data_IF_321874805161
#
_entry.id   IF_321874805161
#
_cell.length_a   1.000
_cell.length_b   1.000
_cell.length_c   1.000
_cell.angle_alpha   90.00
_cell.angle_beta   90.00
_cell.angle_gamma   90.00
#
_symmetry.space_group_name_H-M   'P 1'
#
loop_
_entity.id
_entity.type
_entity.pdbx_description
1 polymer ?
#
# COMPACT_ATOMS: atom_id res chain seq x y z
N UNK A 1 21.80 20.84 -11.02
CA UNK A 1 20.70 21.63 -9.43
C UNK A 1 20.67 19.94 -9.09
N UNK A 2 21.81 19.71 -7.58
CA UNK A 2 21.32 18.65 -6.83
C UNK A 2 19.81 18.57 -6.83
N UNK A 3 19.25 16.96 -7.35
CA UNK A 3 18.17 16.18 -6.95
C UNK A 3 18.03 16.23 -5.62
N UNK A 4 17.72 17.16 -4.79
CA UNK A 4 17.42 17.37 -3.07
C UNK A 4 15.71 17.19 -2.94
N UNK A 5 15.74 15.61 -2.63
CA UNK A 5 14.23 15.39 -2.50
C UNK A 5 14.39 14.19 -1.52
N UNK A 6 13.46 13.92 -0.41
CA UNK A 6 13.06 13.00 0.85
C UNK A 6 11.97 11.92 -0.44
N UNK A 7 11.08 11.94 -1.29
CA UNK A 7 10.02 11.38 -1.36
C UNK A 7 10.00 11.86 -2.63
N UNK A 8 9.87 11.55 -4.06
CA UNK A 8 9.49 11.48 -5.54
C UNK A 8 8.53 10.70 -6.05
N UNK A 9 7.40 11.27 -6.24
CA UNK A 9 6.58 10.03 -7.13
C UNK A 9 6.11 11.01 -8.33
N UNK A 10 6.09 9.91 -9.35
CA UNK A 10 6.31 10.60 -11.20
C UNK A 10 5.17 9.35 -11.60
N UNK A 11 3.83 9.88 -12.05
CA UNK A 11 3.11 9.49 -12.90
C UNK A 11 2.58 8.11 -12.11
N UNK A 12 2.23 8.47 -11.12
CA UNK A 12 2.13 7.06 -10.40
C UNK A 12 0.62 6.88 -10.42
N UNK A 13 0.28 5.72 -10.69
CA UNK A 13 -1.41 4.70 -11.18
C UNK A 13 -1.29 3.76 -9.96
N UNK A 14 -2.48 3.57 -9.49
CA UNK A 14 -2.25 2.19 -9.27
C UNK A 14 -4.27 1.88 -9.38
N UNK A 15 -4.03 0.55 -10.01
CA UNK A 15 -5.28 -0.18 -10.49
C UNK A 15 -5.55 -1.16 -9.05
N UNK A 16 -6.89 -1.41 -9.43
CA UNK A 16 -7.19 -2.34 -8.31
C UNK A 16 -8.50 -3.33 -9.26
N UNK A 17 -8.15 -4.43 -9.11
CA UNK A 17 -9.64 -5.62 -9.55
C UNK A 17 -10.09 -5.72 -8.48
N UNK A 18 -11.91 -5.75 -9.13
CA UNK A 18 -13.10 -5.71 -8.07
C UNK A 18 -13.33 -7.41 -8.75
N UNK A 19 -12.45 -8.27 -7.81
CA UNK A 19 -12.99 -10.05 -8.12
C UNK A 19 -14.06 -9.94 -7.17
N UNK A 20 -15.10 -10.57 -7.53
CA UNK A 20 -16.44 -10.74 -6.38
C UNK A 20 -16.36 -12.15 -5.58
N UNK A 21 -15.01 -13.05 -6.46
CA UNK A 21 -14.70 -14.46 -4.94
C UNK A 21 -13.37 -14.92 -4.84
N UNK A 22 -13.04 -15.54 -4.41
CA UNK A 22 -11.26 -16.31 -4.68
C UNK A 22 -11.61 -16.84 -5.42
N UNK A 23 -12.39 -18.01 -5.98
CA UNK A 23 -12.28 -18.49 -6.88
C UNK A 23 -12.44 -17.79 -8.78
N UNK A 24 -12.71 -16.59 -8.44
CA UNK A 24 -12.54 -15.91 -9.75
C UNK A 24 -11.47 -15.26 -9.98
N UNK A 25 -10.49 -14.71 -9.00
CA UNK A 25 -8.95 -14.80 -9.08
C UNK A 25 -8.33 -16.02 -9.01
N UNK A 26 -8.64 -17.46 -8.75
CA UNK A 26 -7.98 -18.47 -9.36
C UNK A 26 -8.54 -18.52 -10.59
N UNK A 27 -9.40 -18.46 -11.33
CA UNK A 27 -9.84 -18.71 -12.63
C UNK A 27 -9.56 -17.84 -13.73
N UNK A 28 -8.94 -16.27 -13.37
CA UNK A 28 -8.18 -15.53 -13.89
C UNK A 28 -6.78 -15.54 -13.89
N UNK A 29 -6.18 -15.98 -12.99
CA UNK A 29 -4.38 -16.94 -13.12
C UNK A 29 -4.33 -17.58 -14.04
N UNK A 30 -4.93 -18.59 -14.05
CA UNK A 30 -5.23 -19.72 -14.99
C UNK A 30 -5.74 -19.56 -16.07
N UNK A 31 -6.03 -18.10 -16.72
CA UNK A 31 -6.64 -17.56 -17.73
C UNK A 31 -7.70 -18.79 -18.24
N UNK A 32 -8.33 -19.05 -17.51
CA UNK A 32 -9.54 -19.60 -17.66
C UNK A 32 -10.99 -19.33 -18.28
N UNK A 33 -11.04 -17.70 -17.81
CA UNK A 33 -12.06 -16.99 -17.62
C UNK A 33 -11.74 -16.04 -18.78
N UNK A 34 -12.10 -15.64 -19.87
CA UNK A 34 -12.05 -14.56 -20.92
C UNK A 34 -12.78 -13.15 -20.85
N UNK A 35 -13.35 -13.53 -19.39
CA UNK A 35 -14.28 -12.08 -19.13
C UNK A 35 -13.19 -11.20 -18.35
N UNK A 36 -12.96 -9.86 -18.47
CA UNK A 36 -12.30 -9.15 -18.24
C UNK A 36 -13.02 -8.70 -16.81
N UNK A 37 -11.95 -8.74 -16.26
CA UNK A 37 -12.45 -8.05 -14.30
C UNK A 37 -12.49 -7.11 -14.30
N UNK A 38 -13.59 -6.35 -13.85
CA UNK A 38 -14.19 -5.35 -13.42
C UNK A 38 -12.77 -4.85 -12.22
N UNK A 39 -12.47 -3.52 -12.65
CA UNK A 39 -11.38 -2.71 -12.18
C UNK A 39 -11.69 -1.53 -12.34
N UNK A 40 -10.97 -0.62 -11.23
CA UNK A 40 -11.40 0.55 -10.98
C UNK A 40 -9.80 1.41 -10.77
N UNK A 41 -9.26 2.80 -11.04
CA UNK A 41 -8.25 3.29 -10.91
C UNK A 41 -8.35 4.32 -9.90
N UNK A 42 -7.71 3.77 -8.27
CA UNK A 42 -7.81 4.15 -7.28
C UNK A 42 -7.06 6.11 -7.34
N UNK A 43 -5.49 5.81 -8.27
CA UNK A 43 -4.98 6.82 -8.80
C UNK A 43 -4.28 6.44 -10.20
N UNK A 44 -4.42 8.39 -11.01
CA UNK A 44 -4.44 8.17 -12.11
C UNK A 44 -3.24 8.87 -12.15
N UNK A 45 -2.30 8.69 -12.62
CA UNK A 45 -1.14 9.58 -12.51
C UNK A 45 -0.31 10.48 -11.64
N UNK A 46 -0.36 10.28 -10.29
CA UNK A 46 -0.11 11.09 -9.65
C UNK A 46 1.46 11.75 -9.62
N UNK A 47 1.86 13.08 -9.52
CA UNK A 47 3.36 13.57 -9.87
C UNK A 47 3.56 14.33 -8.17
N UNK A 48 4.18 14.17 -7.72
CA UNK A 48 4.39 15.39 -6.39
C UNK A 48 5.97 14.91 -5.57
N UNK A 49 6.84 15.84 -5.22
CA UNK A 49 7.95 16.20 -4.70
C UNK A 49 7.80 16.21 -3.21
N UNK A 50 8.91 15.77 -2.32
CA UNK A 50 8.48 16.12 -1.12
C UNK A 50 10.11 16.28 -0.48
N UNK A 51 10.46 17.57 0.00
CA UNK A 51 11.50 17.71 0.44
C UNK A 51 11.92 17.42 1.65
N UNK A 52 13.28 17.69 2.05
CA UNK A 52 13.80 16.74 3.75
C UNK A 52 13.15 17.89 4.84
N UNK A 53 12.88 17.30 6.16
CA UNK A 53 11.83 18.28 6.77
C UNK A 53 10.63 18.77 6.50
N UNK A 54 10.35 18.40 5.18
CA UNK A 54 9.20 19.26 4.66
C UNK A 54 8.04 18.33 5.60
N UNK A 55 6.97 18.83 6.12
CA UNK A 55 5.24 18.32 6.28
C UNK A 55 4.38 18.34 5.36
N UNK A 56 3.98 17.15 4.68
CA UNK A 56 3.02 17.31 3.47
C UNK A 56 1.71 16.73 4.23
N UNK A 57 0.75 17.59 4.01
CA UNK A 57 -0.57 17.42 4.34
C UNK A 57 -1.34 16.47 3.06
N UNK A 58 -1.91 15.25 2.91
CA UNK A 58 -2.79 14.74 1.77
C UNK A 58 -4.53 15.11 2.25
N UNK A 59 -4.99 15.46 1.64
CA UNK A 59 -6.38 16.19 1.48
C UNK A 59 -7.28 15.77 0.55
N UNK A 60 -8.78 15.52 0.77
CA UNK A 60 -9.92 14.88 -0.44
C UNK A 60 -10.52 14.45 0.45
N UNK A 61 -11.81 14.08 -0.58
CA UNK A 61 -13.04 13.08 -0.21
C UNK A 61 -12.44 11.67 0.02
N UNK A 62 -13.06 11.10 0.76
CA UNK A 62 -13.89 9.61 0.77
C UNK A 62 -13.59 9.01 -0.36
N UNK A 63 -12.11 8.08 -0.28
CA UNK A 63 -12.31 7.46 -1.86
C UNK A 63 -11.23 8.17 -2.68
N UNK A 64 -10.79 9.41 -2.22
CA UNK A 64 -9.87 10.22 -3.55
C UNK A 64 -8.69 9.35 -3.55
N UNK A 65 -8.40 8.33 -2.86
CA UNK A 65 -6.65 8.22 -3.55
C UNK A 65 -5.79 8.09 -2.13
N UNK A 66 -5.89 9.08 -0.93
CA UNK A 66 -5.19 9.24 -0.14
C UNK A 66 -4.71 8.32 0.21
N UNK A 67 -4.96 7.44 1.41
CA UNK A 67 -4.44 6.07 1.89
C UNK A 67 -3.91 5.02 0.92
N UNK A 68 -4.22 5.08 -0.58
CA UNK A 68 -3.58 4.37 -1.26
C UNK A 68 -2.09 4.92 -1.75
N UNK A 69 -1.74 5.91 -1.78
CA UNK A 69 -0.75 6.99 -1.95
C UNK A 69 -0.14 7.17 -0.95
N UNK A 70 -0.35 7.28 0.09
CA UNK A 70 0.39 6.79 1.45
C UNK A 70 0.69 5.47 1.84
N UNK A 71 -0.13 4.58 1.29
CA UNK A 71 0.64 3.11 1.45
C UNK A 71 1.63 2.54 0.50
N UNK A 72 1.16 3.27 -0.92
CA UNK A 72 2.93 3.50 -1.87
C UNK A 72 4.23 3.83 -1.45
N UNK A 73 4.10 5.19 -0.90
CA UNK A 73 5.34 5.63 -0.33
C UNK A 73 5.62 4.96 0.98
N UNK A 74 5.05 4.21 1.55
CA UNK A 74 4.97 3.26 2.63
C UNK A 74 5.88 2.22 2.12
N UNK A 75 6.05 1.66 1.02
CA UNK A 75 6.06 0.57 0.81
C UNK A 75 5.48 -0.82 0.77
N UNK A 76 4.02 -0.92 1.78
CA UNK A 76 3.29 -1.47 1.39
C UNK A 76 2.29 -2.38 0.55
N UNK A 77 2.19 -1.20 -0.54
CA UNK A 77 1.39 -1.67 -1.73
C UNK A 77 2.64 -1.09 -2.59
N UNK A 78 2.88 -1.87 -3.55
CA UNK A 78 3.28 -1.64 -4.67
C UNK A 78 2.62 -0.77 -6.03
N UNK A 79 2.74 0.33 -6.64
CA UNK A 79 1.82 1.10 -7.41
C UNK A 79 1.84 0.19 -8.95
N UNK A 80 1.02 0.73 -9.63
CA UNK A 80 0.74 -0.17 -11.12
C UNK A 80 1.94 0.05 -11.77
N UNK A 81 1.64 1.58 -12.13
CA UNK A 81 2.51 2.26 -12.87
C UNK A 81 3.34 3.13 -12.60
N UNK A 82 4.34 3.67 -12.74
CA UNK A 82 4.76 4.91 -12.41
C UNK A 82 6.26 4.82 -11.63
N UNK A 83 6.75 5.88 -11.09
CA UNK A 83 8.28 5.87 -10.12
C UNK A 83 7.73 6.39 -9.11
N UNK A 84 8.43 5.92 -7.79
CA UNK A 84 8.24 6.23 -6.47
C UNK A 84 9.77 5.90 -6.15
N UNK A 85 10.15 6.66 -5.28
CA UNK A 85 11.72 7.04 -4.81
C UNK A 85 11.49 7.36 -3.17
N UNK A 86 11.97 6.82 -2.41
CA UNK A 86 12.04 7.14 -0.88
C UNK A 86 13.10 6.82 -0.70
N UNK A 87 13.95 8.12 0.13
CA UNK A 87 15.27 7.98 0.31
C UNK A 87 15.44 7.60 2.29
N UNK A 88 14.86 6.97 2.84
CA UNK A 88 15.07 6.67 4.08
C UNK A 88 13.76 5.57 4.66
N UNK A 89 13.98 5.43 6.08
CA UNK A 89 13.38 4.19 6.48
C UNK A 89 11.77 4.84 6.77
N UNK A 90 10.50 4.63 6.69
CA UNK A 90 9.35 4.56 6.74
C UNK A 90 8.86 4.24 7.85
N UNK A 91 8.08 5.24 8.71
CA UNK A 91 7.07 4.38 9.88
C UNK A 91 5.41 4.63 9.56
N UNK A 92 4.53 3.64 9.45
CA UNK A 92 3.34 4.37 9.25
C UNK A 92 2.58 4.30 10.74
N UNK A 93 1.75 5.49 10.89
CA UNK A 93 0.70 5.44 11.84
C UNK A 93 -0.63 5.16 11.10
N UNK A 94 -1.21 3.85 11.43
CA UNK A 94 -3.06 3.82 10.59
C UNK A 94 -4.11 3.45 12.16
N UNK A 95 -4.97 3.67 12.30
CA UNK A 95 -5.80 3.10 13.16
C UNK A 95 -5.85 1.83 13.21
N UNK A 96 -5.33 1.17 12.33
CA UNK A 96 -4.82 -0.61 12.12
C UNK A 96 -3.98 -0.59 12.11
N UNK A 97 -2.71 -0.18 13.35
CA UNK A 97 -1.86 0.10 12.93
C UNK A 97 -0.90 -1.29 12.87
N UNK A 98 -1.74 -2.32 12.33
CA UNK A 98 -0.73 -3.80 11.95
C UNK A 98 -0.67 -4.63 13.02
N UNK A 99 -1.16 -4.18 14.06
CA UNK A 99 -1.11 -5.06 15.76
C UNK A 99 -1.43 -6.12 15.57
N UNK A 100 -1.09 -7.37 15.63
CA UNK A 100 -1.15 -8.87 15.69
C UNK A 100 -2.14 -8.86 17.62
N UNK A 101 -3.39 -9.39 16.87
CA UNK A 101 -4.42 -9.05 17.68
C UNK A 101 -4.52 -10.16 19.13
N UNK A 102 -3.77 -11.09 18.26
CA UNK A 102 -3.02 -12.84 19.82
C UNK A 102 -2.25 -12.27 20.50
N UNK A 103 -1.58 -11.33 20.50
CA UNK A 103 -0.14 -11.11 21.13
C UNK A 103 -0.47 -9.67 21.77
N UNK A 104 0.22 -9.72 22.87
CA UNK A 104 -0.13 -8.77 24.26
C UNK A 104 0.41 -7.35 23.67
N UNK A 105 0.09 -6.29 24.13
CA UNK A 105 0.48 -4.62 23.86
C UNK A 105 2.26 -4.61 23.56
N UNK A 106 2.95 -5.48 25.12
CA UNK A 106 4.61 -5.63 24.99
C UNK A 106 5.12 -6.31 23.50
N UNK A 107 4.30 -7.35 23.20
CA UNK A 107 4.71 -8.48 22.35
C UNK A 107 4.72 -7.81 20.84
N UNK A 108 3.66 -7.10 20.95
CA UNK A 108 3.51 -6.26 19.93
C UNK A 108 4.35 -4.99 19.42
N UNK A 109 4.49 -4.44 20.25
CA UNK A 109 6.16 -3.25 20.50
C UNK A 109 7.22 -3.95 19.82
N UNK A 110 7.48 -5.42 20.73
CA UNK A 110 8.95 -6.05 20.93
C UNK A 110 8.64 -6.52 18.67
N UNK A 111 7.42 -7.53 18.32
CA UNK A 111 7.02 -7.58 16.88
C UNK A 111 7.97 -6.16 15.98
N UNK A 112 7.31 -5.07 16.14
CA UNK A 112 7.17 -4.12 15.21
C UNK A 112 8.48 -3.51 15.11
N UNK A 113 9.28 -3.44 16.70
CA UNK A 113 10.35 -2.96 16.51
C UNK A 113 11.72 -3.56 15.83
N UNK A 114 11.05 -5.45 15.88
CA UNK A 114 12.33 -6.10 15.23
C UNK A 114 12.14 -5.67 13.62
N UNK A 115 10.86 -5.76 12.89
CA UNK A 115 10.60 -5.47 11.97
C UNK A 115 10.99 -4.21 11.24
N UNK A 116 11.32 -3.09 12.43
CA UNK A 116 11.92 -1.86 11.69
C UNK A 116 13.73 -2.20 11.98
N UNK A 117 14.23 -3.46 12.07
CA UNK A 117 15.84 -3.55 12.24
C UNK A 117 16.03 -3.26 14.00
N UNK A 118 15.42 -2.81 14.80
CA UNK A 118 15.72 -2.71 15.91
C UNK A 118 16.59 -3.93 16.78
N UNK A 119 17.05 -3.99 17.12
CA UNK A 119 17.66 -5.31 17.77
C UNK A 119 17.18 -5.57 19.30
N UNK A 120 16.88 -6.55 19.89
CA UNK A 120 16.51 -7.17 21.02
C UNK A 120 17.24 -5.87 22.61
N UNK A 121 18.27 -5.40 22.47
CA UNK A 121 18.96 -4.97 23.75
C UNK A 121 18.46 -3.26 23.32
N UNK A 122 18.55 -2.56 21.97
CA UNK A 122 17.80 -1.54 22.14
C UNK A 122 16.38 -1.37 21.84
N UNK A 123 15.30 -2.24 22.06
CA UNK A 123 14.16 -2.76 21.79
C UNK A 123 13.46 -2.50 23.38
N UNK A 124 14.44 -2.73 24.17
CA UNK A 124 14.04 -3.49 26.14
C UNK A 124 14.80 -1.98 26.66
N UNK A 125 15.81 -1.30 25.96
CA UNK A 125 16.04 0.44 26.50
C UNK A 125 14.77 1.49 25.92
N UNK A 126 13.85 1.20 24.53
CA UNK A 126 13.16 2.04 24.28
C UNK A 126 11.60 1.24 25.03
N UNK A 127 11.21 0.16 25.34
CA UNK A 127 10.19 -0.30 25.93
C UNK A 127 9.62 0.55 26.99
N UNK A 128 9.73 0.97 28.13
CA UNK A 128 9.48 1.93 29.08
C UNK A 128 9.01 3.23 28.48
N UNK A 129 9.78 3.61 27.75
CA UNK A 129 9.00 5.46 27.35
C UNK A 129 8.10 4.71 26.10
N UNK A 130 8.23 3.44 25.47
CA UNK A 130 6.67 3.14 24.72
C UNK A 130 5.66 2.79 25.32
N UNK A 131 5.73 2.28 26.13
CA UNK A 131 4.91 2.06 27.35
C UNK A 131 4.45 3.20 28.03
N UNK A 132 5.16 4.33 28.68
CA UNK A 132 4.34 5.31 29.51
C UNK A 132 4.11 6.49 28.21
N UNK A 133 4.21 6.40 26.83
CA UNK A 133 3.74 7.36 25.69
C UNK A 133 2.06 6.53 25.39
N UNK A 134 2.46 5.23 25.43
CA UNK A 134 1.09 5.10 24.95
C UNK A 134 -0.24 4.87 25.89
N UNK A 135 0.33 4.82 26.96
CA UNK A 135 -0.62 5.38 27.93
C UNK A 135 -1.79 4.93 28.74
N UNK A 136 -2.10 3.22 28.23
CA UNK A 136 -2.74 1.74 28.07
C UNK A 136 -2.58 1.09 29.37
N UNK A 137 -1.72 1.62 30.66
CA UNK A 137 -1.45 0.61 31.78
C UNK A 137 -1.42 -0.48 31.93
N UNK A 138 -1.76 -1.35 32.79
CA UNK A 138 -2.02 -2.93 32.78
C UNK A 138 -2.02 -3.63 31.85
N UNK A 139 -2.89 -3.09 30.85
CA UNK A 139 -3.55 -3.52 29.52
C UNK A 139 -2.35 -3.82 28.31
N UNK A 140 -1.23 -2.91 28.69
CA UNK A 140 -0.01 -3.71 27.86
C UNK A 140 0.44 -4.94 28.19
N UNK A 141 0.06 -5.98 28.98
CA UNK A 141 0.41 -7.05 29.27
C UNK A 141 -1.33 -8.11 28.52
N UNK A 142 -1.62 -7.45 28.20
CA UNK A 142 -3.28 -8.14 27.80
C UNK A 142 -2.87 -8.40 26.18
N UNK A 143 -3.74 -9.37 26.09
CA UNK A 143 -4.00 -9.46 24.12
C UNK A 143 -4.53 -8.27 23.63
N UNK A 144 -3.87 -7.88 22.51
CA UNK A 144 -4.59 -6.74 21.17
C UNK A 144 -6.06 -6.66 21.32
N UNK A 145 -6.56 -8.23 21.00
CA UNK A 145 -7.80 -8.37 21.03
C UNK A 145 -8.66 -7.91 22.21
N UNK A 146 -8.29 -7.45 23.22
CA UNK A 146 -9.28 -6.81 23.92
C UNK A 146 -9.27 -5.47 24.40
N UNK A 147 -8.23 -5.09 23.65
CA UNK A 147 -8.39 -3.42 23.35
C UNK A 147 -9.32 -2.27 22.92
N UNK A 148 -9.59 -1.31 23.39
CA UNK A 148 -10.69 -0.29 22.12
C UNK A 148 -9.82 0.30 21.20
N UNK A 149 -10.54 0.43 20.21
CA UNK A 149 -9.62 1.36 18.79
C UNK A 149 -8.65 2.41 19.25
N UNK A 150 -9.21 3.55 20.52
CA UNK A 150 -8.19 4.39 20.92
C UNK A 150 -6.93 3.18 21.56
N UNK A 151 -7.03 2.65 22.14
CA UNK A 151 -5.72 2.09 22.91
C UNK A 151 -4.81 1.51 21.54
N UNK A 152 -5.41 0.92 20.72
CA UNK A 152 -4.73 0.18 19.58
C UNK A 152 -3.87 1.37 18.91
N UNK A 153 -4.73 2.48 19.07
CA UNK A 153 -3.91 3.32 17.92
C UNK A 153 -3.04 4.15 18.52
N UNK A 154 -3.51 4.78 20.25
CA UNK A 154 -2.39 5.18 20.84
C UNK A 154 -1.01 3.98 20.95
N UNK A 155 -1.37 3.08 21.09
CA UNK A 155 0.12 2.15 21.19
C UNK A 155 0.69 1.69 19.59
N UNK A 156 0.16 2.32 18.86
CA UNK A 156 0.09 1.98 17.48
C UNK A 156 1.07 2.88 16.94
N UNK A 157 0.68 4.97 17.41
CA UNK A 157 1.29 5.72 17.61
C UNK A 157 2.62 5.72 18.25
N UNK A 158 2.92 5.17 19.80
CA UNK A 158 3.49 5.48 20.41
C UNK A 158 4.82 4.46 19.67
N UNK A 159 4.63 3.30 19.30
CA UNK A 159 5.71 2.70 18.66
C UNK A 159 6.16 3.27 17.47
N UNK A 160 5.43 3.78 16.81
CA UNK A 160 5.92 4.51 15.35
C UNK A 160 6.71 5.69 15.84
N UNK A 161 6.47 6.58 16.88
CA UNK A 161 7.53 7.54 16.84
C UNK A 161 8.73 7.41 18.06
N UNK A 162 8.83 5.81 18.83
CA UNK A 162 9.69 5.55 18.94
C UNK A 162 10.82 5.14 18.45
N UNK A 163 10.66 4.66 17.05
CA UNK A 163 11.53 3.94 16.18
C UNK A 163 12.45 4.73 15.36
N UNK A 164 12.30 6.41 15.47
CA UNK A 164 12.55 7.65 15.35
C UNK A 164 12.89 7.15 13.20
N UNK A 165 11.55 6.98 12.96
CA UNK A 165 11.93 6.75 11.07
C UNK A 165 12.37 8.19 10.81
N UNK A 166 12.77 8.35 9.43
CA UNK A 166 13.72 8.86 8.73
C UNK A 166 11.74 9.99 8.20
N UNK A 167 11.06 9.05 7.79
CA UNK A 167 9.98 9.56 7.46
C UNK A 167 8.66 9.28 7.70
N UNK A 168 7.60 9.88 8.60
CA UNK A 168 6.57 9.66 9.15
C UNK A 168 5.42 9.42 8.51
N UNK A 169 4.55 8.67 8.54
CA UNK A 169 3.32 8.95 7.55
C UNK A 169 2.08 8.33 8.78
N UNK A 170 1.16 9.62 8.83
CA UNK A 170 -0.07 9.44 9.89
C UNK A 170 -1.29 9.77 9.54
N UNK A 171 -1.92 8.54 8.98
CA UNK A 171 -3.12 8.25 8.21
C UNK A 171 -4.60 8.26 8.96
N UNK A 172 -4.79 9.50 9.47
CA UNK A 172 -6.32 8.95 10.66
C UNK A 172 -6.09 9.21 11.85
N UNK A 173 -4.76 8.72 12.52
CA UNK A 173 -4.19 8.08 13.80
C UNK A 173 -4.46 9.60 14.87
N UNK A 174 -5.00 10.72 14.46
CA UNK A 174 -4.64 11.94 15.72
C UNK A 174 -6.17 11.91 16.16
N UNK A 175 -7.11 11.30 15.53
CA UNK A 175 -9.00 11.30 15.90
C UNK A 175 -9.65 10.19 16.90
N UNK A 176 -8.40 9.76 17.44
CA UNK A 176 -8.07 8.52 18.08
C UNK A 176 -8.14 8.00 19.31
N UNK A 177 -8.43 9.41 20.31
CA UNK A 177 -7.26 10.01 21.79
C UNK A 177 -8.46 10.50 22.27
N UNK A 178 -7.94 11.22 23.66
CA UNK A 178 -8.21 12.07 24.64
C UNK A 178 -7.45 13.33 24.02
N UNK A 179 -8.12 14.61 24.33
CA UNK A 179 -7.20 15.74 23.96
C UNK A 179 -5.96 15.55 24.71
N UNK A 180 -5.77 15.11 26.14
CA UNK A 180 -4.31 14.72 26.10
C UNK A 180 -3.60 14.29 25.39
N UNK A 181 -3.73 13.01 25.27
CA UNK A 181 -3.00 12.29 24.26
C UNK A 181 -2.69 12.97 22.95
N UNK A 182 -3.92 13.40 22.27
CA UNK A 182 -3.66 14.26 21.00
C UNK A 182 -2.87 15.51 21.43
N UNK A 183 -2.73 16.24 22.42
CA UNK A 183 -1.67 17.08 22.44
C UNK A 183 0.16 16.51 22.55
N UNK A 184 0.02 15.08 23.63
CA UNK A 184 1.30 14.50 23.28
C UNK A 184 1.77 13.72 22.10
N UNK A 185 0.72 13.55 20.95
CA UNK A 185 1.30 13.11 19.27
C UNK A 185 1.80 14.46 18.85
N UNK A 186 1.08 15.92 19.09
CA UNK A 186 0.99 16.72 18.28
C UNK A 186 2.80 17.77 18.63
N UNK A 187 2.82 17.26 20.26
CA UNK A 187 4.07 18.22 20.72
C UNK A 187 5.49 16.99 20.20
N UNK A 188 5.19 15.75 19.77
CA UNK A 188 5.98 14.69 19.26
C UNK A 188 6.13 14.99 17.80
N UNK A 189 5.04 15.41 16.96
CA UNK A 189 5.24 15.87 15.97
C UNK A 189 6.08 17.06 15.60
N UNK A 190 5.79 18.06 16.33
CA UNK A 190 6.52 19.04 16.25
C UNK A 190 8.11 19.12 16.40
N UNK A 191 8.45 17.98 17.38
CA UNK A 191 9.76 17.54 18.12
C UNK A 191 10.67 16.98 16.38
N UNK A 192 10.10 16.37 16.09
CA UNK A 192 10.20 15.66 14.66
C UNK A 192 10.60 16.03 13.42
N UNK A 193 9.61 17.37 13.49
CA UNK A 193 9.60 18.61 12.30
C UNK A 193 11.07 19.41 12.73
N UNK A 194 11.20 19.78 13.97
CA UNK A 194 12.76 20.11 14.18
C UNK A 194 13.92 19.94 14.38
N UNK A 195 14.02 18.13 14.09
CA UNK A 195 14.67 17.37 13.94
C UNK A 195 15.23 17.18 12.59
N UNK A 196 14.34 18.02 11.78
CA UNK A 196 14.46 17.71 10.20
C UNK A 196 13.66 16.79 9.32
N UNK A 197 12.73 15.25 10.35
CA UNK A 197 12.34 14.69 10.07
C UNK A 197 11.19 14.93 8.85
N UNK A 198 10.70 13.94 7.70
CA UNK A 198 9.85 14.29 6.68
C UNK A 198 8.35 13.61 7.19
N UNK A 199 7.53 14.18 7.48
CA UNK A 199 6.22 13.94 7.98
C UNK A 199 4.95 14.03 6.74
N UNK A 200 4.42 13.09 6.56
CA UNK A 200 3.18 12.81 5.91
C UNK A 200 1.54 12.53 6.67
N UNK A 201 1.28 13.38 6.55
CA UNK A 201 0.05 13.99 7.51
C UNK A 201 -1.35 13.54 6.52
N UNK A 202 -2.43 12.21 6.67
CA UNK A 202 -3.53 11.94 6.21
C UNK A 202 -4.66 12.44 7.03
N UNK A 203 -5.32 13.11 6.94
CA UNK A 203 -6.28 14.25 7.75
C UNK A 203 -7.51 14.38 6.57
N UNK A 204 -8.89 14.27 7.55
CA UNK A 204 -9.97 14.97 7.23
C UNK A 204 -10.10 16.05 7.68
N UNK A 205 -9.43 16.76 8.39
CA UNK A 205 -9.67 17.93 9.58
C UNK A 205 -8.57 18.91 9.02
N UNK A 206 -8.98 19.82 8.28
CA UNK A 206 -8.28 20.80 7.34
C UNK A 206 -8.01 21.92 8.95
N UNK A 207 -8.10 22.20 10.34
CA UNK A 207 -7.85 22.29 11.19
C UNK A 207 -6.38 21.79 11.27
N UNK A 208 -6.45 20.62 11.42
CA UNK A 208 -4.91 19.70 12.02
C UNK A 208 -4.56 19.63 10.84
N UNK A 209 -4.58 19.92 9.22
CA UNK A 209 -3.54 19.94 8.20
C UNK A 209 -3.09 21.56 8.27
N UNK A 210 -3.62 22.36 8.49
CA UNK A 210 -3.49 24.01 8.35
C UNK A 210 -2.32 24.12 9.93
N UNK A 211 -2.69 23.45 11.10
CA UNK A 211 -1.60 23.74 12.00
C UNK A 211 -0.06 22.89 11.75
N UNK A 212 -0.33 21.43 11.18
CA UNK A 212 0.98 20.71 11.21
C UNK A 212 1.58 20.79 9.51
N UNK A 213 0.88 21.62 9.17
CA UNK A 213 1.85 20.86 7.27
C UNK A 213 2.15 22.07 7.03
N UNK A 214 3.59 21.96 6.37
CA UNK A 214 3.95 23.23 5.86
C UNK A 214 3.38 23.51 3.82
N UNK A 215 3.39 21.99 3.75
CA UNK A 215 2.63 21.77 2.10
C UNK A 215 1.48 20.70 2.27
N UNK A 216 0.32 21.18 0.93
CA UNK A 216 -0.89 20.25 0.96
C UNK A 216 -0.94 19.58 -0.39
N UNK A 217 -1.02 18.50 -0.65
CA UNK A 217 -1.43 17.95 -1.74
C UNK A 217 -2.85 17.27 -1.53
N UNK A 218 -3.60 18.26 -2.32
CA UNK A 218 -5.20 17.62 -2.45
C UNK A 218 -5.43 16.82 -3.82
N UNK A 219 -5.72 15.61 -3.39
CA UNK A 219 -6.22 14.32 -3.77
C UNK A 219 -7.73 14.02 -4.32
N UNK A 220 -8.56 14.30 -5.48
CA UNK A 220 -9.73 14.16 -6.33
C UNK A 220 -9.76 12.78 -6.78
N UNK A 221 -10.78 11.77 -6.34
CA UNK A 221 -11.00 10.48 -7.05
C UNK A 221 -9.85 10.41 -7.73
N UNK A 222 -8.35 10.28 -7.26
CA UNK A 222 -7.34 9.67 -8.32
C UNK A 222 -7.04 10.54 -8.87
N UNK A 223 -7.19 11.69 -8.93
CA UNK A 223 -6.54 12.93 -9.57
C UNK A 223 -5.79 13.66 -8.44
N UNK A 224 -4.40 14.21 -8.53
CA UNK A 224 -3.66 15.39 -8.14
C UNK A 224 -4.10 16.50 -8.72
N UNK A 225 -5.37 17.30 -7.32
CA UNK A 225 -5.85 18.82 -8.28
C UNK A 225 -4.84 19.84 -7.84
N UNK A 226 -4.58 19.81 -6.79
CA UNK A 226 -3.29 20.83 -6.78
C UNK A 226 -2.24 20.50 -5.79
N UNK A 227 -0.90 21.05 -5.64
CA UNK A 227 0.27 20.63 -4.54
C UNK A 227 0.45 21.92 -4.43
N UNK A 228 1.36 22.68 -2.83
CA UNK A 228 1.40 23.92 -3.15
C UNK A 228 1.12 24.42 -1.19
N UNK A 229 1.61 25.36 -1.22
CA UNK A 229 1.55 26.05 0.02
C UNK A 229 -0.28 25.51 1.08
N UNK A 230 0.14 25.35 2.19
CA UNK A 230 -1.00 24.82 3.25
C UNK A 230 -2.37 26.12 2.84
N UNK A 231 -2.09 27.50 3.04
CA UNK A 231 -2.82 28.44 2.97
C UNK A 231 -3.84 28.19 1.80
N UNK A 232 -3.38 28.21 0.52
CA UNK A 232 -3.69 28.51 -0.87
C UNK A 232 -4.38 27.27 -1.03
N UNK A 233 -3.86 26.07 -0.64
CA UNK A 233 -4.82 24.97 -1.04
C UNK A 233 -5.89 24.44 -0.66
N UNK A 234 -5.76 24.83 0.85
CA UNK A 234 -7.03 24.05 2.36
C UNK A 234 -7.81 25.25 1.34
N UNK A 235 -7.49 26.68 0.92
CA UNK A 235 -8.33 27.80 0.54
C UNK A 235 -9.34 27.09 -0.63
N UNK A 236 -8.74 26.64 -1.47
CA UNK A 236 -9.24 26.02 -2.88
C UNK A 236 -10.60 24.98 -2.36
N UNK A 237 -9.91 24.06 -1.52
CA UNK A 237 -10.76 23.02 -0.92
C UNK A 237 -11.97 23.25 -0.33
N UNK A 238 -11.41 24.39 0.42
CA UNK A 238 -12.67 24.94 1.09
C UNK A 238 -13.77 25.12 0.20
N UNK A 239 -13.07 25.61 -0.81
CA UNK A 239 -14.72 26.40 -1.40
C UNK A 239 -15.30 25.10 -2.44
N UNK A 240 -14.04 24.30 -3.06
CA UNK A 240 -14.99 22.96 -3.32
C UNK A 240 -15.95 22.42 -2.76
N UNK A 241 -15.84 22.12 -1.30
CA UNK A 241 -16.59 21.34 0.18
C UNK A 241 -17.77 22.31 -0.12
N UNK A 242 -17.61 23.51 0.02
CA UNK A 242 -19.05 24.74 -0.23
C UNK A 242 -19.47 24.54 -1.00
N UNK A 243 -19.39 24.42 -1.78
CA UNK A 243 -19.84 24.40 -3.76
C UNK A 243 -20.49 22.79 -3.63
N UNK A 244 -19.95 21.71 -3.30
CA UNK A 244 -20.31 20.37 -2.90
C UNK A 244 -21.05 19.93 -2.23
N UNK A 245 -21.38 20.44 -0.82
CA UNK A 245 -22.49 20.48 -0.02
C UNK A 245 -23.38 21.39 -0.60
N UNK A 246 -24.05 22.34 -0.86
CA UNK A 246 -24.85 23.27 -1.36
C UNK A 246 -25.53 22.43 -2.68
N UNK A 247 -25.01 21.14 -3.06
CA UNK A 247 -25.94 20.76 -4.20
C UNK A 247 -26.88 19.51 -4.08
N UNK A 248 -27.74 19.63 -4.12
CA UNK A 248 -28.96 18.36 -4.75
C UNK A 248 -28.25 17.24 -4.26
N UNK A 249 -29.25 16.24 -3.26
CA UNK A 249 -28.79 14.97 -3.91
C UNK A 249 -28.51 14.05 -5.16
N UNK A 250 -29.53 14.74 -5.74
CA UNK A 250 -29.80 14.54 -7.31
C UNK A 250 -28.11 14.50 -7.99
N UNK A 251 -27.83 15.86 -7.59
CA UNK A 251 -26.42 16.41 -8.59
C UNK A 251 -25.14 16.06 -7.76
N UNK A 252 -25.15 15.69 -6.32
CA UNK A 252 -23.94 14.84 -5.80
C UNK A 252 -24.28 13.40 -6.51
N UNK A 253 -24.21 12.64 -6.68
CA UNK A 253 -24.76 11.27 -7.06
C UNK A 253 -24.61 11.42 -8.21
N UNK A 254 -25.04 12.24 -9.55
CA UNK A 254 -24.53 12.21 -10.54
C UNK A 254 -23.04 12.92 -10.62
N UNK A 255 -22.31 13.68 -9.98
CA UNK A 255 -20.90 14.10 -10.17
C UNK A 255 -19.98 12.80 -9.34
N UNK A 256 -20.23 12.10 -8.10
CA UNK A 256 -19.90 11.25 -7.62
C UNK A 256 -19.87 10.00 -9.00
N UNK A 257 -20.83 9.60 -9.80
CA UNK A 257 -20.84 8.54 -10.58
C UNK A 257 -19.79 8.65 -11.83
N UNK A 258 -20.05 10.35 -12.44
CA UNK A 258 -19.46 10.91 -13.47
C UNK A 258 -17.95 10.57 -12.90
N UNK A 259 -17.14 10.65 -11.76
CA UNK A 259 -15.94 11.03 -11.28
C UNK A 259 -15.60 9.73 -11.34
N UNK A 260 -16.90 8.85 -11.00
CA UNK A 260 -15.92 7.13 -10.64
C UNK A 260 -16.24 5.84 -11.74
N UNK A 261 -17.16 7.15 -12.96
CA UNK A 261 -17.06 6.54 -14.04
C UNK A 261 -15.77 6.78 -15.21
N UNK A 262 -15.13 8.02 -14.95
CA UNK A 262 -13.67 8.14 -14.85
C UNK A 262 -12.38 7.27 -14.64
N UNK A 263 -13.02 6.99 -13.37
CA UNK A 263 -11.95 6.12 -12.75
C UNK A 263 -11.89 4.94 -13.32
N UNK A 264 -13.15 4.56 -13.67
CA UNK A 264 -13.11 3.10 -14.38
C UNK A 264 -12.69 3.26 -15.72
N UNK A 265 -12.94 4.32 -16.54
CA UNK A 265 -12.56 4.54 -18.35
C UNK A 265 -11.59 5.03 -17.79
N UNK A 266 -10.57 5.14 -17.26
CA UNK A 266 -8.73 5.82 -16.93
C UNK A 266 -8.31 4.67 -18.05
N UNK A 267 -7.62 5.07 -18.80
CA UNK A 267 -6.47 4.31 -19.71
C UNK A 267 -5.42 4.94 -19.84
N UNK A 268 -4.70 3.60 -19.37
CA UNK A 268 -2.96 4.23 -19.20
C UNK A 268 -2.09 4.41 -20.62
N UNK A 269 -2.77 3.39 -21.34
CA UNK A 269 -2.18 3.81 -22.71
C UNK A 269 -2.45 5.63 -23.21
N UNK A 270 -3.82 5.84 -23.43
CA UNK A 270 -3.97 7.17 -23.11
C UNK A 270 -3.40 8.21 -22.59
N UNK A 271 -3.38 7.73 -21.09
CA UNK A 271 -1.87 8.69 -20.41
C UNK A 271 -0.58 8.91 -20.76
N UNK A 272 -0.23 7.62 -21.26
CA UNK A 272 1.32 7.58 -21.73
C UNK A 272 1.30 8.62 -22.83
N UNK A 273 0.44 8.40 -24.03
CA UNK A 273 0.28 9.38 -24.91
C UNK A 273 0.65 10.71 -24.39
N UNK A 274 -0.60 11.49 -23.48
CA UNK A 274 -0.53 12.58 -23.22
C UNK A 274 1.02 12.96 -22.54
N UNK A 275 1.28 12.02 -21.78
CA UNK A 275 3.08 12.20 -20.95
C UNK A 275 3.64 12.46 -22.11
N UNK A 276 3.81 11.63 -23.01
CA UNK A 276 4.88 11.67 -24.23
C UNK A 276 4.57 12.99 -25.39
N UNK A 277 3.89 13.48 -25.47
CA UNK A 277 2.95 14.97 -26.04
C UNK A 277 3.84 15.86 -25.46
N UNK A 278 3.64 15.71 -24.07
CA UNK A 278 3.60 16.77 -23.15
C UNK A 278 5.43 17.05 -22.94
N UNK A 279 6.14 15.55 -22.81
CA UNK A 279 7.40 15.69 -22.58
C UNK A 279 8.02 16.05 -24.07
N UNK A 280 7.19 15.76 -25.40
CA UNK A 280 7.37 16.56 -26.53
C UNK A 280 7.77 18.10 -26.67
N UNK A 281 6.95 18.48 -26.34
CA UNK A 281 6.48 20.02 -26.03
C UNK A 281 7.65 20.61 -25.61
N UNK A 282 8.69 20.37 -24.28
CA UNK A 282 9.27 20.85 -23.55
C UNK A 282 10.60 20.27 -23.86
N UNK A 283 11.14 18.93 -24.67
CA UNK A 283 12.25 18.40 -25.42
C UNK A 283 12.26 18.20 -26.67
N UNK A 284 11.99 18.78 -27.17
CA UNK A 284 12.05 18.24 -28.76
C UNK A 284 13.01 17.56 -29.65
N UNK A 285 13.89 18.29 -29.37
CA UNK A 285 15.61 17.20 -29.14
C UNK A 285 16.03 15.75 -29.28
N UNK A 286 14.81 15.61 -28.23
CA UNK A 286 15.03 14.24 -27.02
C UNK A 286 14.71 13.17 -27.62
N UNK A 287 15.88 12.56 -28.18
CA UNK A 287 15.52 11.07 -29.03
C UNK A 287 14.95 9.91 -28.65
N UNK A 288 14.27 8.85 -28.80
CA UNK A 288 13.90 7.42 -27.98
C UNK A 288 13.25 8.05 -26.73
N UNK A 289 12.06 9.08 -27.06
CA UNK A 289 11.23 9.56 -26.03
C UNK A 289 9.99 8.38 -25.25
N UNK A 290 9.71 8.02 -26.64
CA UNK A 290 8.80 6.10 -26.39
C UNK A 290 9.42 5.80 -24.94
N UNK A 291 10.44 4.92 -25.19
CA UNK A 291 10.82 4.32 -24.72
C UNK A 291 11.36 4.74 -22.98
N UNK A 292 11.78 6.16 -23.23
CA UNK A 292 12.27 6.60 -21.59
C UNK A 292 11.14 7.00 -20.97
N UNK A 293 9.61 6.93 -21.37
CA UNK A 293 8.51 7.26 -20.88
C UNK A 293 7.95 5.60 -20.78
N UNK A 294 7.81 4.61 -21.41
CA UNK A 294 8.00 3.71 -21.34
C UNK A 294 8.60 3.04 -19.88
N UNK A 295 10.28 3.75 -19.89
CA UNK A 295 10.82 2.80 -18.58
C UNK A 295 10.22 3.90 -17.44
N UNK A 296 9.91 5.14 -17.65
CA UNK A 296 9.19 5.93 -16.16
C UNK A 296 8.40 5.06 -16.00
N UNK A 297 7.32 4.26 -16.88
CA UNK A 297 6.37 4.38 -16.12
C UNK A 297 6.71 2.65 -15.66
N UNK A 298 7.27 2.01 -16.06
CA UNK A 298 7.16 0.49 -15.86
C UNK A 298 8.65 0.10 -15.41
N UNK A 299 9.77 0.93 -15.05
CA UNK A 299 11.26 0.50 -14.97
C UNK A 299 11.52 0.22 -13.53
N UNK A 300 10.15 0.37 -12.66
CA UNK A 300 10.53 0.38 -11.22
C UNK A 300 9.02 -0.39 -11.02
N UNK A 301 8.38 -1.15 -11.35
CA UNK A 301 7.47 -1.93 -11.72
C UNK A 301 7.66 -3.35 -11.48
N UNK A 302 7.55 -4.22 -10.44
CA UNK A 302 7.47 -5.50 -10.32
C UNK A 302 6.48 -5.38 -11.62
N UNK A 303 6.70 -6.79 -12.08
CA UNK A 303 5.79 -7.05 -13.32
C UNK A 303 4.97 -8.00 -12.23
N UNK A 304 3.51 -8.44 -11.89
CA UNK A 304 2.61 -9.54 -11.77
C UNK A 304 2.48 -10.42 -12.58
N UNK A 305 2.61 -10.52 -13.98
CA UNK A 305 2.68 -11.59 -14.83
C UNK A 305 3.73 -12.46 -14.80
N UNK A 306 3.40 -13.46 -14.74
CA UNK A 306 4.64 -14.86 -14.89
C UNK A 306 5.07 -14.50 -16.12
N UNK A 307 6.53 -14.59 -16.51
CA UNK A 307 7.13 -15.15 -17.84
C UNK A 307 6.20 -16.22 -18.39
N UNK A 308 6.34 -16.28 -19.34
CA UNK A 308 5.72 -17.89 -19.94
C UNK A 308 6.61 -18.76 -19.87
N UNK A 309 7.84 -18.56 -19.64
CA UNK A 309 8.51 -19.60 -18.69
C UNK A 309 8.28 -19.97 -17.38
N UNK A 310 8.11 -19.23 -16.85
CA UNK A 310 7.47 -19.41 -15.41
C UNK A 310 6.25 -19.71 -15.49
N UNK A 311 5.37 -19.73 -16.32
CA UNK A 311 4.20 -20.56 -16.41
C UNK A 311 4.63 -22.43 -17.06
N UNK A 312 5.23 -22.14 -18.12
CA UNK A 312 5.70 -23.69 -18.07
C UNK A 312 6.17 -24.42 -17.18
N UNK A 313 7.26 -24.09 -16.85
CA UNK A 313 7.65 -24.25 -14.93
C UNK A 313 6.67 -24.87 -14.31
N UNK A 314 5.87 -24.20 -13.66
CA UNK A 314 4.43 -24.45 -13.05
C UNK A 314 3.56 -25.46 -13.50
N UNK A 315 3.73 -25.41 -14.48
CA UNK A 315 2.81 -26.68 -15.26
C UNK A 315 3.85 -27.98 -15.16
N UNK A 316 4.87 -28.00 -15.98
CA UNK A 316 5.92 -29.33 -15.36
C UNK A 316 5.51 -29.32 -14.32
N UNK A 317 6.21 -28.67 -13.30
CA UNK A 317 6.13 -28.97 -11.74
C UNK A 317 4.22 -29.53 -11.70
N UNK A 318 3.25 -28.73 -12.00
CA UNK A 318 1.99 -29.26 -11.27
C UNK A 318 2.03 -30.80 -12.08
N UNK A 319 2.17 -31.07 -13.24
CA UNK A 319 2.37 -32.37 -13.89
C UNK A 319 2.90 -33.69 -12.92
N UNK A 320 4.08 -33.20 -12.90
CA UNK A 320 5.13 -34.07 -12.03
C UNK A 320 4.50 -34.05 -10.49
N UNK A 321 4.39 -33.39 -10.03
CA UNK A 321 2.89 -33.77 -8.51
C UNK A 321 1.54 -34.83 -8.75
N UNK A 322 0.83 -34.64 -9.92
CA UNK A 322 -0.24 -35.19 -9.83
C UNK A 322 0.06 -36.40 -10.74
N UNK A 323 1.35 -36.50 -11.25
CA UNK A 323 1.83 -38.01 -11.22
C UNK A 323 2.44 -38.91 -10.10
N UNK A 324 3.52 -38.28 -9.88
CA UNK A 324 3.70 -38.50 -8.21
C UNK A 324 2.52 -39.18 -7.27
N UNK A 325 1.12 -37.71 -7.03
CA UNK A 325 0.49 -38.49 -6.68
C UNK A 325 -0.52 -39.72 -7.19
N UNK A 326 -0.75 -39.46 -8.06
CA UNK A 326 -1.60 -40.88 -9.00
C UNK A 326 -0.36 -42.22 -8.83
N UNK A 327 0.82 -42.41 -8.40
CA UNK A 327 1.90 -43.04 -8.53
C UNK A 327 1.33 -44.11 -6.95
N UNK A 328 1.22 -42.94 -5.99
CA UNK A 328 1.32 -43.14 -5.18
C UNK A 328 -0.04 -43.70 -4.22
N UNK A 329 -1.09 -43.20 -5.36
CA UNK A 329 -2.30 -43.76 -4.93
C UNK A 329 -2.86 -44.97 -5.71
N UNK A 330 -1.61 -45.36 -6.81
CA UNK A 330 -1.73 -46.88 -7.31
C UNK A 330 -1.12 -47.69 -6.84
N UNK A 331 -0.27 -47.23 -6.43
CA UNK A 331 0.22 -48.31 -4.86
C UNK A 331 1.43 -48.88 -5.83
N UNK A 332 1.76 -48.70 -7.07
CA UNK A 332 3.07 -49.21 -7.79
C UNK A 332 4.23 -47.88 -8.02
N UNK A 333 5.59 -48.82 -7.98
CA UNK A 333 6.70 -48.39 -8.38
C UNK A 333 6.94 -47.20 -9.46
N UNK A 334 7.34 -46.04 -9.06
CA UNK A 334 7.82 -45.14 -10.42
C UNK A 334 8.12 -45.71 -11.66
N UNK A 335 9.02 -46.44 -11.53
CA UNK A 335 9.82 -47.47 -12.40
C UNK A 335 8.78 -47.89 -13.49
N UNK A 336 7.88 -48.48 -13.03
CA UNK A 336 6.71 -49.37 -13.41
C UNK A 336 5.50 -48.52 -14.24
N UNK A 337 5.19 -47.66 -13.07
CA UNK A 337 4.54 -46.70 -14.03
C UNK A 337 5.13 -45.61 -15.27
N UNK A 338 6.14 -45.56 -15.57
CA UNK A 338 6.68 -44.96 -16.41
C UNK A 338 7.36 -46.09 -17.14
N UNK A 339 6.93 -47.35 -17.58
CA UNK A 339 7.44 -48.24 -18.31
C UNK A 339 5.43 -48.91 -18.83
N UNK A 340 4.47 -48.87 -17.78
CA UNK A 340 3.25 -49.39 -18.11
C UNK A 340 2.25 -48.33 -17.40
N UNK A 341 1.84 -47.29 -18.74
CA UNK A 341 0.97 -46.02 -17.52
C UNK A 341 -0.28 -46.41 -17.35
N UNK A 342 -1.00 -47.28 -18.00
CA UNK A 342 -1.97 -47.91 -18.10
C UNK A 342 -2.57 -48.25 -16.35
N UNK A 343 -1.65 -48.55 -15.84
CA UNK A 343 -1.36 -49.20 -14.33
C UNK A 343 -1.86 -48.15 -13.67
N UNK A 344 -2.01 -47.18 -13.85
CA UNK A 344 -2.35 -45.84 -12.89
C UNK A 344 -4.25 -46.15 -12.68
N UNK A 345 -5.02 -46.59 -13.52
CA UNK A 345 -6.39 -46.40 -13.55
C UNK A 345 -6.66 -47.87 -12.84
N UNK A 346 -5.29 -48.80 -12.84
CA UNK A 346 -5.84 -50.18 -12.05
C UNK A 346 -5.11 -50.24 -10.63
N UNK A 347 -5.48 -49.32 -9.57
CA UNK A 347 -4.97 -49.29 -8.42
C UNK A 347 -4.99 -51.02 -7.84
N UNK A 348 -3.56 -51.13 -7.46
CA UNK A 348 -3.21 -52.59 -7.14
C UNK A 348 -4.02 -52.70 -5.54
N UNK A 349 -4.37 -53.82 -4.89
CA UNK A 349 -4.77 -53.97 -3.41
C UNK A 349 -3.82 -55.13 -2.81
N UNK A 350 -2.56 -54.86 -3.29
CA UNK A 350 -1.83 -55.73 -2.89
C UNK A 350 -0.13 -55.05 -2.48
N UNK A 351 0.21 -54.99 -1.50
CA UNK A 351 1.56 -54.26 -1.19
C UNK A 351 2.23 -55.14 -1.39
N UNK A 352 3.21 -55.03 -2.41
CA UNK A 352 4.09 -56.20 -2.94
C UNK A 352 5.78 -55.30 -2.55
N UNK A 353 6.18 -55.75 -1.09
CA UNK A 353 7.26 -55.19 -0.68
C UNK A 353 8.32 -55.80 -1.76
N UNK A 354 9.50 -55.16 -1.69
CA UNK A 354 10.74 -55.38 -2.15
C UNK A 354 11.07 -56.83 -1.57
N UNK A 355 11.39 -57.95 -2.12
CA UNK A 355 11.59 -59.65 -1.29
C UNK A 355 10.78 -60.95 -1.36
N UNK A 356 9.23 -60.55 -1.77
CA UNK A 356 8.24 -61.51 -2.26
C UNK A 356 8.30 -61.35 -3.56
N UNK A 357 8.46 -62.46 -4.27
CA UNK A 357 8.04 -63.35 -5.40
C UNK A 357 6.59 -64.14 -5.31
#
# INVERSE_FOLDING_TARGET
MEDNYKVKVQNVTKEYDLFKTQSEKLRSFFSVSKNRVPHFWSLMGISLTIQPGETLGLIGVNGSGKSTLSNIISGIIPQTTGYVDVRGDTSIVAIHAGLRNNLTGRENIRLKSLMQGLTNEEIDELMPDIIAFADIGDFVDQPVKSYSSGMRSRLGFAIAVHINPDILIIDEALSVGDDTFYQKCVDKISEFKAEGKTIIFVSHSLKQIEMLCDKVAWINYGELKMVGDTQEVTSQYREFTKWFKKLSKKEKHAFEKERKDIQKNFSIQNYQKQVTEEMAKEAPQEKNLHSKVHKLFYGSVISEKMSVWNQLLTWAVLIVVVFFCLVNVSGHSVDRVIHDPTVLVHPSHQLHLPGNE
#
